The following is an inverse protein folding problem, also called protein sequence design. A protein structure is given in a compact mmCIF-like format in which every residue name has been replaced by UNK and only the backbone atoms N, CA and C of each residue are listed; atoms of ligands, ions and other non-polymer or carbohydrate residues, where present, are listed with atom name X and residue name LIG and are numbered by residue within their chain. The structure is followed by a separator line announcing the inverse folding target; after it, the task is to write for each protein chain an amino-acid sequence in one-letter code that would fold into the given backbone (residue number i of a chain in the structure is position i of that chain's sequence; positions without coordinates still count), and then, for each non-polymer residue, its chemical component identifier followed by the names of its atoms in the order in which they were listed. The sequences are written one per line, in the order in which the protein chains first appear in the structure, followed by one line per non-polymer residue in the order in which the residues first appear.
data_IF_117034085677
#
_entry.id   IF_117034085677
#
_cell.length_a   1.000
_cell.length_b   1.000
_cell.length_c   1.000
_cell.angle_alpha   90.00
_cell.angle_beta   90.00
_cell.angle_gamma   90.00
#
_symmetry.space_group_name_H-M   'P 1'
#
loop_
_entity.id
_entity.type
_entity.pdbx_description
1 polymer ?
#
# COMPACT_ATOMS: atom_id res chain seq x y z
N UNK A 1 2.33 17.77 -20.76
CA UNK A 1 2.91 17.00 -20.74
C UNK A 1 2.42 15.67 -19.85
N UNK A 2 1.88 14.36 -20.15
CA UNK A 2 1.67 13.38 -19.04
C UNK A 2 1.72 13.58 -17.93
N UNK A 3 1.41 13.37 -17.27
CA UNK A 3 2.25 12.94 -15.50
C UNK A 3 2.62 11.25 -15.51
N UNK A 4 3.66 10.76 -14.79
CA UNK A 4 4.29 9.77 -15.05
C UNK A 4 3.74 8.94 -13.24
N UNK A 5 3.78 8.15 -13.32
CA UNK A 5 3.21 7.30 -11.93
C UNK A 5 4.02 5.71 -11.74
N UNK A 6 4.65 5.94 -11.24
CA UNK A 6 5.45 4.73 -10.56
C UNK A 6 4.71 4.03 -9.89
N UNK A 7 3.98 2.79 -10.27
CA UNK A 7 3.32 1.71 -9.28
C UNK A 7 3.90 0.33 -8.82
N UNK A 8 4.32 -0.14 -7.85
CA UNK A 8 4.84 -1.01 -6.94
C UNK A 8 3.54 -2.13 -6.69
N UNK A 9 4.14 -3.14 -7.50
CA UNK A 9 3.03 -5.15 -7.37
C UNK A 9 2.21 -5.07 -7.84
N UNK A 10 2.19 -4.82 -9.64
CA UNK A 10 0.66 -4.56 -10.17
C UNK A 10 0.81 -5.65 -10.74
N UNK A 11 0.84 -6.99 -10.22
CA UNK A 11 0.56 -8.03 -11.26
C UNK A 11 -1.06 -8.94 -10.70
N UNK A 12 -1.62 -8.26 -9.81
CA UNK A 12 -3.07 -8.29 -9.52
C UNK A 12 -3.22 -7.63 -8.84
N UNK A 13 -4.71 -8.26 -8.17
CA UNK A 13 -5.57 -6.76 -7.25
C UNK A 13 -5.44 -5.27 -6.93
N UNK A 14 -5.12 -4.77 -5.89
CA UNK A 14 -4.95 -3.53 -5.96
C UNK A 14 -4.46 -2.41 -6.89
N UNK A 15 -3.21 -3.15 -7.21
CA UNK A 15 -1.86 -2.67 -8.18
C UNK A 15 -2.17 -2.92 -9.26
N UNK A 16 -3.24 -4.07 -10.10
CA UNK A 16 -3.30 -4.35 -11.28
C UNK A 16 -4.47 -3.02 -11.51
N UNK A 17 -5.49 -2.93 -10.73
CA UNK A 17 -6.44 -1.93 -11.07
C UNK A 17 -6.50 -0.70 -11.21
N UNK A 18 -5.46 -0.09 -10.35
CA UNK A 18 -4.73 1.12 -9.57
C UNK A 18 -3.82 1.47 -11.51
N UNK A 19 -2.89 0.51 -11.86
CA UNK A 19 -2.06 0.75 -12.84
C UNK A 19 -3.48 0.91 -14.39
N UNK A 20 -4.26 0.10 -14.63
CA UNK A 20 -5.01 0.36 -15.83
C UNK A 20 -5.95 1.58 -15.60
N UNK A 21 -6.37 2.18 -14.42
CA UNK A 21 -7.49 3.05 -13.76
C UNK A 21 -6.58 4.33 -14.21
N UNK A 22 -5.22 4.32 -13.99
CA UNK A 22 -4.72 5.77 -13.97
C UNK A 22 -4.06 5.83 -15.59
N UNK A 23 -3.55 4.56 -16.24
CA UNK A 23 -3.63 4.84 -17.74
C UNK A 23 -4.71 5.42 -18.72
N UNK A 24 -5.98 4.83 -17.97
CA UNK A 24 -7.41 4.92 -18.73
C UNK A 24 -7.16 6.67 -18.31
N UNK A 25 -6.67 7.07 -17.03
CA UNK A 25 -7.50 8.35 -17.10
C UNK A 25 -6.11 9.18 -17.42
N UNK A 26 -5.26 9.27 -18.09
CA UNK A 26 -4.18 10.29 -19.04
C UNK A 26 -2.69 9.74 -18.47
N UNK A 27 -2.81 9.27 -17.41
CA UNK A 27 -1.50 9.20 -16.45
C UNK A 27 -0.54 8.16 -17.78
N UNK A 28 1.02 8.19 -18.01
CA UNK A 28 1.67 7.41 -18.40
C UNK A 28 2.17 6.42 -16.73
N UNK A 29 1.84 5.41 -16.87
CA UNK A 29 2.31 4.37 -16.11
C UNK A 29 3.19 3.72 -16.11
N UNK A 30 4.04 3.18 -14.81
CA UNK A 30 5.12 2.55 -14.99
C UNK A 30 4.74 1.29 -13.78
N UNK A 31 4.13 0.06 -14.01
CA UNK A 31 3.66 -0.97 -13.40
C UNK A 31 4.76 -1.84 -13.58
N UNK A 32 4.79 -1.96 -12.02
CA UNK A 32 6.14 -2.97 -11.78
C UNK A 32 5.97 -4.00 -10.25
N UNK A 33 6.57 -5.24 -11.40
CA UNK A 33 5.92 -6.83 -10.62
C UNK A 33 7.66 -7.57 -10.27
N UNK A 34 7.75 -8.09 -9.26
CA UNK A 34 9.12 -8.98 -9.10
C UNK A 34 8.95 -10.08 -9.84
N UNK A 35 7.66 -10.51 -10.59
CA UNK A 35 7.99 -11.49 -11.56
C UNK A 35 7.64 -10.95 -12.78
N UNK A 36 8.48 -10.84 -13.72
CA UNK A 36 7.51 -10.25 -15.45
C UNK A 36 6.41 -11.55 -16.36
N UNK A 37 7.03 -13.05 -15.38
CA UNK A 37 6.42 -13.86 -16.05
C UNK A 37 4.53 -13.44 -15.65
N UNK A 38 4.05 -12.74 -14.42
CA UNK A 38 2.96 -12.37 -14.55
C UNK A 38 2.21 -10.87 -15.03
N UNK A 39 3.26 -11.16 -15.74
CA UNK A 39 2.76 -9.75 -16.76
C UNK A 39 1.39 -9.42 -17.80
N UNK A 40 1.08 -11.19 -18.00
CA UNK A 40 0.30 -11.23 -18.94
C UNK A 40 -0.96 -10.56 -19.22
N UNK A 41 -1.70 -10.69 -17.67
CA UNK A 41 -3.04 -10.25 -17.63
C UNK A 41 -2.66 -8.61 -18.12
N UNK A 42 -2.06 -7.99 -17.42
CA UNK A 42 -1.88 -6.08 -17.54
C UNK A 42 -1.34 -5.79 -18.89
N UNK A 43 -0.58 -7.21 -19.51
CA UNK A 43 -0.07 -6.56 -21.20
C UNK A 43 -1.56 -6.52 -22.43
N UNK A 44 -2.23 -8.00 -21.71
CA UNK A 44 -3.59 -7.69 -22.60
C UNK A 44 -4.34 -6.62 -22.34
N UNK A 45 -4.54 -6.21 -21.20
CA UNK A 45 -5.41 -4.99 -20.79
C UNK A 45 -4.74 -4.05 -21.65
N UNK A 46 -3.56 -3.86 -21.73
CA UNK A 46 -2.90 -2.37 -21.99
C UNK A 46 -2.95 -2.84 -23.19
N UNK A 47 -2.70 -3.48 -24.32
CA UNK A 47 -3.33 -3.72 -25.42
C UNK A 47 -4.46 -3.97 -26.22
N UNK A 48 -5.30 -4.35 -25.40
CA UNK A 48 -7.20 -4.50 -25.90
C UNK A 48 -7.34 -2.77 -26.05
N UNK A 49 -6.86 -2.01 -25.04
CA UNK A 49 -7.33 -0.54 -24.65
C UNK A 49 -6.64 0.25 -25.11
N UNK A 50 -5.34 -0.36 -25.39
CA UNK A 50 -4.26 0.88 -26.20
C UNK A 50 -3.67 1.84 -25.54
N UNK A 51 -3.46 1.32 -23.89
CA UNK A 51 -3.05 2.11 -22.93
C UNK A 51 -1.73 2.17 -22.68
N UNK A 52 -1.30 3.36 -22.26
CA UNK A 52 0.21 3.94 -21.88
C UNK A 52 0.97 3.53 -20.74
N UNK A 53 1.26 2.03 -20.71
CA UNK A 53 1.44 0.99 -19.65
C UNK A 53 2.62 0.50 -19.97
N UNK A 54 3.93 1.48 -19.30
CA UNK A 54 5.13 0.31 -19.57
C UNK A 54 5.05 -0.65 -18.17
N UNK A 55 5.61 -1.43 -18.55
CA UNK A 55 5.73 -2.71 -17.23
C UNK A 55 7.68 -3.09 -17.04
N UNK A 56 8.00 -2.98 -16.01
CA UNK A 56 9.87 -3.41 -15.01
C UNK A 56 9.31 -4.49 -13.98
N UNK A 57 10.49 -4.57 -13.83
CA UNK A 57 10.77 -5.48 -12.93
C UNK A 57 10.93 -4.63 -12.07
N UNK A 58 10.91 -4.81 -10.40
CA UNK A 58 11.14 -4.47 -9.38
C UNK A 58 10.56 -5.45 -8.25
N UNK A 59 11.65 -5.72 -7.46
CA UNK A 59 11.32 -6.61 -6.37
C UNK A 59 11.42 -5.30 -5.10
N UNK A 60 10.69 -5.11 -4.16
CA UNK A 60 10.93 -3.85 -3.07
C UNK A 60 11.74 -4.94 -1.85
N UNK A 61 12.05 -5.43 -1.51
CA UNK A 61 13.08 -6.28 -0.91
C UNK A 61 14.59 -6.02 -1.60
N UNK A 62 14.77 -5.86 -2.63
CA UNK A 62 16.00 -5.34 -2.85
C UNK A 62 15.97 -4.26 -3.78
N UNK A 63 17.38 -3.11 -3.32
CA UNK A 63 17.55 -1.88 -3.40
C UNK A 63 17.86 -1.74 -4.74
N UNK A 64 18.86 -2.85 -5.36
CA UNK A 64 19.49 -2.78 -6.58
C UNK A 64 18.15 -2.84 -7.63
N UNK A 65 16.82 -3.49 -7.50
CA UNK A 65 16.14 -3.64 -8.31
C UNK A 65 15.37 -2.56 -8.56
N UNK A 66 15.07 -1.64 -7.12
CA UNK A 66 14.34 -0.98 -7.08
C UNK A 66 15.27 0.45 -7.68
N UNK A 67 16.58 0.64 -7.86
CA UNK A 67 17.58 1.91 -8.31
C UNK A 67 17.45 1.26 -9.80
N UNK A 68 17.77 0.32 -10.00
CA UNK A 68 16.94 -0.04 -11.67
C UNK A 68 16.02 0.21 -12.54
N UNK A 69 15.14 0.32 -11.45
CA UNK A 69 13.69 0.20 -12.32
C UNK A 69 13.31 2.45 -12.35
N UNK A 70 13.91 2.96 -10.88
CA UNK A 70 14.07 4.33 -10.56
C UNK A 70 14.75 5.02 -11.88
N UNK A 71 16.17 4.22 -12.31
CA UNK A 71 17.05 4.94 -13.04
C UNK A 71 16.40 4.65 -14.68
N UNK A 72 15.62 3.90 -14.95
CA UNK A 72 15.13 3.65 -16.44
C UNK A 72 13.83 4.75 -16.71
N UNK A 73 13.39 4.74 -15.40
CA UNK A 73 12.09 5.86 -15.62
C UNK A 73 12.50 7.05 -15.73
N UNK A 74 13.62 7.70 -15.11
CA UNK A 74 14.17 8.56 -15.30
C UNK A 74 15.23 9.03 -16.14
N UNK A 75 16.01 7.99 -16.86
CA UNK A 75 16.59 7.73 -18.16
C UNK A 75 15.82 8.33 -19.51
N UNK A 76 14.68 7.34 -19.51
CA UNK A 76 13.64 7.58 -20.74
C UNK A 76 12.45 9.36 -20.71
N UNK A 77 12.43 9.07 -19.15
CA UNK A 77 11.25 10.49 -18.88
C UNK A 77 11.51 11.81 -18.55
N UNK A 78 12.24 11.42 -17.13
CA UNK A 78 13.36 12.48 -16.87
C UNK A 78 12.81 12.64 -15.20
N UNK A 79 11.44 12.15 -15.11
CA UNK A 79 10.39 12.40 -13.99
C UNK A 79 10.09 11.02 -13.07
N UNK A 80 9.65 11.15 -12.70
CA UNK A 80 8.21 10.48 -11.45
C UNK A 80 7.85 11.50 -11.13
N UNK A 81 6.63 11.94 -11.02
CA UNK A 81 5.66 12.71 -10.48
C UNK A 81 4.56 12.09 -9.12
N UNK A 82 4.24 10.37 -9.66
CA UNK A 82 3.54 10.11 -8.56
C UNK A 82 4.41 8.40 -8.34
N UNK A 83 4.45 8.55 -6.95
CA UNK A 83 4.87 7.00 -6.22
C UNK A 83 3.57 6.48 -6.08
N UNK A 84 3.04 5.00 -6.40
CA UNK A 84 2.30 4.15 -5.37
C UNK A 84 2.63 3.21 -4.80
N UNK A 85 3.29 3.26 -3.44
CA UNK A 85 4.00 1.78 -2.75
C UNK A 85 2.51 1.05 -2.64
N UNK A 86 2.07 0.30 -3.37
CA UNK A 86 1.44 -0.80 -3.19
C UNK A 86 1.42 -1.96 -3.21
N UNK A 87 3.28 -2.40 -3.35
CA UNK A 87 3.56 -4.08 -3.04
C UNK A 87 3.15 -3.95 -1.45
N UNK A 88 2.36 -5.14 -0.95
CA UNK A 88 2.54 -5.86 0.17
C UNK A 88 2.34 -7.10 -0.04
N UNK A 89 2.08 -7.77 1.02
CA UNK A 89 1.79 -9.18 1.78
C UNK A 89 1.40 -9.58 3.13
N UNK A 90 0.00 -10.17 2.42
CA UNK A 90 -0.35 -10.60 3.57
C UNK A 90 0.29 -11.97 4.52
N UNK A 91 0.52 -11.61 6.16
CA UNK A 91 0.77 -12.43 6.80
C UNK A 91 0.24 -12.59 8.25
N UNK A 92 -0.57 -14.40 7.94
CA UNK A 92 -1.26 -14.59 9.56
C UNK A 92 -0.80 -15.52 10.03
N UNK A 93 0.24 -15.22 11.45
CA UNK A 93 0.66 -16.09 12.48
C UNK A 93 0.51 -15.87 13.31
N UNK A 94 0.63 -16.81 14.55
CA UNK A 94 1.34 -16.03 15.77
C UNK A 94 2.62 -15.68 16.01
N UNK A 95 3.13 -14.56 16.59
CA UNK A 95 4.89 -14.38 16.94
C UNK A 95 5.35 -15.67 17.35
N UNK A 96 5.00 -16.24 18.14
CA UNK A 96 5.40 -17.24 18.66
C UNK A 96 6.10 -18.48 17.34
N UNK A 97 5.20 -18.60 16.78
CA UNK A 97 5.03 -19.32 15.46
C UNK A 97 6.02 -19.56 14.20
N UNK A 98 5.86 -17.74 14.14
CA UNK A 98 6.42 -17.41 13.03
C UNK A 98 8.27 -17.90 13.34
N UNK A 99 8.66 -18.03 11.86
CA UNK A 99 10.09 -17.84 12.08
C UNK A 99 10.92 -16.57 12.12
N UNK A 100 12.31 -16.47 12.09
CA UNK A 100 12.51 -15.41 11.79
C UNK A 100 12.66 -14.75 10.64
N UNK A 101 12.95 -15.79 9.80
CA UNK A 101 12.92 -15.56 8.45
C UNK A 101 11.75 -14.89 7.70
N UNK A 102 10.50 -15.25 8.41
CA UNK A 102 9.02 -14.50 8.04
C UNK A 102 8.82 -13.20 8.99
N UNK A 103 9.03 -13.30 9.86
CA UNK A 103 9.46 -11.86 10.60
C UNK A 103 10.16 -10.49 9.42
N UNK A 104 11.17 -11.25 9.60
CA UNK A 104 11.86 -10.01 8.72
C UNK A 104 11.29 -9.67 7.46
N UNK A 105 10.76 -11.06 6.32
CA UNK A 105 10.11 -11.19 5.25
C UNK A 105 9.22 -9.82 5.24
N UNK A 106 8.33 -9.98 6.18
CA UNK A 106 7.22 -9.31 6.27
C UNK A 106 7.44 -8.04 6.40
N UNK A 107 8.14 -8.11 7.22
CA UNK A 107 8.85 -6.28 7.55
C UNK A 107 9.37 -6.16 6.29
N UNK A 108 10.39 -6.65 5.75
CA UNK A 108 11.11 -6.47 4.37
C UNK A 108 9.75 -5.33 3.27
N UNK A 109 8.73 -6.49 3.70
CA UNK A 109 7.89 -6.50 2.07
C UNK A 109 7.28 -5.62 2.39
N UNK A 110 6.17 -5.29 3.31
CA UNK A 110 5.15 -4.23 3.89
C UNK A 110 5.70 -2.88 4.50
N UNK A 111 7.26 -3.10 5.24
CA UNK A 111 7.63 -1.45 5.18
C UNK A 111 9.04 -1.16 4.49
N UNK A 112 9.70 -1.94 4.71
CA UNK A 112 11.11 -1.06 4.14
C UNK A 112 11.10 -1.11 2.62
N UNK A 113 10.28 -2.02 2.13
CA UNK A 113 10.15 -1.75 0.62
C UNK A 113 9.41 -0.47 0.30
N UNK A 114 8.47 0.22 1.14
CA UNK A 114 8.15 1.06 0.85
C UNK A 114 9.05 2.10 1.40
N UNK A 115 9.76 2.73 2.31
CA UNK A 115 10.65 3.38 2.68
C UNK A 115 11.94 2.88 1.07
N UNK A 116 12.50 2.25 0.94
CA UNK A 116 13.25 2.02 -0.06
C UNK A 116 12.59 2.60 -1.74
N UNK A 117 11.51 2.27 -1.69
CA UNK A 117 11.05 2.85 -3.28
C UNK A 117 11.10 4.44 -3.08
N UNK A 118 10.46 4.87 -1.88
CA UNK A 118 10.31 6.40 -1.68
C UNK A 118 11.92 7.25 -1.43
N UNK A 119 12.80 6.74 -0.66
CA UNK A 119 14.14 7.06 -1.44
C UNK A 119 14.70 6.97 -1.96
N UNK A 120 14.44 6.30 -2.99
CA UNK A 120 14.80 6.04 -4.88
C UNK A 120 14.24 7.26 -5.14
N UNK A 121 13.01 7.55 -4.98
CA UNK A 121 12.33 8.95 -5.89
C UNK A 121 12.29 9.87 -5.33
N UNK A 122 12.69 10.19 -3.95
CA UNK A 122 12.41 11.37 -3.80
C UNK A 122 13.59 12.60 -4.04
N UNK A 123 14.86 12.22 -3.92
CA UNK A 123 16.04 12.75 -4.92
C UNK A 123 15.18 13.61 -6.04
N UNK A 124 14.11 12.99 -6.83
CA UNK A 124 14.15 13.22 -8.11
C UNK A 124 12.76 14.58 -8.03
N UNK A 125 11.86 13.75 -7.20
CA UNK A 125 10.77 14.88 -6.94
C UNK A 125 11.52 16.22 -6.25
N UNK A 126 12.37 16.27 -4.79
CA UNK A 126 12.88 16.96 -4.93
C UNK A 126 13.31 18.15 -5.88
N UNK A 127 14.07 17.57 -6.83
CA UNK A 127 14.83 18.83 -7.54
C UNK A 127 13.99 19.49 -8.38
N UNK A 128 12.71 18.68 -9.10
CA UNK A 128 11.50 19.14 -9.96
C UNK A 128 10.49 19.75 -8.67
N UNK A 129 11.30 20.47 -7.27
CA UNK A 129 9.80 20.96 -6.53
C UNK A 129 8.44 20.44 -6.26
N UNK A 130 8.11 19.23 -6.90
CA UNK A 130 6.78 18.76 -7.02
C UNK A 130 7.03 17.13 -6.87
N UNK A 131 5.92 16.79 -6.56
CA UNK A 131 5.54 14.77 -6.23
C UNK A 131 3.99 14.39 -5.48
N UNK A 132 4.34 13.29 -5.59
CA UNK A 132 3.19 12.75 -4.60
C UNK A 132 3.66 11.61 -4.61
N UNK A 133 3.92 11.41 -3.31
CA UNK A 133 4.18 9.60 -2.79
C UNK A 133 2.75 8.87 -1.82
N UNK A 134 1.91 8.46 -2.74
CA UNK A 134 0.76 7.84 -2.07
C UNK A 134 1.08 6.13 -1.19
N UNK A 135 0.84 5.95 -0.41
CA UNK A 135 1.53 4.47 0.18
C UNK A 135 0.13 3.69 1.07
N UNK A 136 -0.01 2.49 0.13
CA UNK A 136 -1.08 1.44 0.93
C UNK A 136 -0.24 1.38 2.04
N UNK A 137 -1.18 1.90 3.19
CA UNK A 137 -1.35 0.75 4.39
C UNK A 137 -2.75 -0.14 4.65
N UNK A 138 -3.16 0.13 5.97
CA UNK A 138 -4.63 -0.68 5.84
C UNK A 138 -5.19 0.06 7.59
N UNK A 139 -6.52 -0.31 7.63
CA UNK A 139 -6.73 -0.21 8.95
C UNK A 139 -5.97 -1.36 9.88
N UNK A 140 -5.48 -2.13 9.76
CA UNK A 140 -4.36 -3.16 10.20
C UNK A 140 -2.88 -2.25 10.88
N UNK A 141 -2.86 -0.92 9.94
CA UNK A 141 -1.80 0.44 10.50
C UNK A 141 -2.39 1.37 11.40
N UNK A 142 -3.71 0.91 12.14
CA UNK A 142 -4.14 2.08 12.83
C UNK A 142 -4.72 0.73 14.74
N UNK A 143 -5.56 -0.43 13.93
CA UNK A 143 -5.62 -1.03 14.81
C UNK A 143 -5.24 -2.49 14.69
N UNK A 144 -4.59 -2.98 15.90
CA UNK A 144 -3.95 -4.37 15.97
C UNK A 144 -5.27 -5.47 15.96
N UNK A 145 -4.81 -6.46 15.06
CA UNK A 145 -5.68 -7.28 14.85
C UNK A 145 -5.10 -8.79 15.02
N UNK A 146 -6.09 -9.52 15.90
CA UNK A 146 -5.44 -10.78 15.98
C UNK A 146 -4.68 -11.91 15.03
N UNK A 147 -3.66 -12.39 15.46
CA UNK A 147 -3.28 -13.26 13.91
C UNK A 147 -2.46 -12.35 12.88
N UNK A 148 -2.39 -10.93 12.96
CA UNK A 148 -1.80 -10.43 12.37
C UNK A 148 -0.99 -9.27 12.90
N UNK A 149 -0.20 -9.47 14.23
CA UNK A 149 0.57 -8.49 15.05
C UNK A 149 1.72 -8.35 13.76
N UNK A 150 2.39 -9.38 12.94
CA UNK A 150 3.75 -8.55 12.55
C UNK A 150 2.96 -8.16 11.12
N UNK A 151 1.96 -8.05 10.85
CA UNK A 151 1.50 -7.29 9.69
C UNK A 151 0.82 -6.16 10.39
N UNK A 152 0.17 -5.99 11.24
CA UNK A 152 0.05 -4.67 11.62
C UNK A 152 1.11 -3.99 12.06
N UNK A 153 2.19 -3.98 12.89
CA UNK A 153 3.32 -3.75 12.74
C UNK A 153 3.79 -3.48 11.98
N UNK A 154 4.17 -3.57 10.51
CA UNK A 154 4.59 -3.20 9.66
C UNK A 154 4.08 -1.98 8.99
N UNK A 155 2.29 -2.14 8.67
CA UNK A 155 1.69 -0.87 8.85
C UNK A 155 1.71 0.38 9.79
N UNK A 156 1.59 -0.44 10.57
CA UNK A 156 2.20 1.31 11.90
C UNK A 156 2.73 1.75 11.51
N UNK A 157 4.33 1.14 11.06
CA UNK A 157 5.02 1.38 10.74
C UNK A 157 5.44 2.43 9.59
N UNK A 158 4.41 2.07 8.57
CA UNK A 158 3.91 2.70 7.60
C UNK A 158 3.24 4.07 7.70
N UNK A 159 2.56 4.18 8.59
CA UNK A 159 1.64 5.50 9.26
C UNK A 159 2.43 6.24 9.90
N UNK A 160 3.22 6.17 10.73
CA UNK A 160 4.78 6.79 11.30
C UNK A 160 5.20 7.05 10.56
N UNK A 161 5.81 6.62 9.56
CA UNK A 161 6.60 7.33 8.60
C UNK A 161 6.88 8.08 7.97
N UNK A 162 5.09 7.71 7.12
CA UNK A 162 4.76 8.81 5.99
C UNK A 162 4.10 9.91 6.25
N UNK A 163 3.12 10.01 8.06
CA UNK A 163 3.19 10.82 8.68
C UNK A 163 4.41 11.94 9.21
N UNK A 164 5.70 11.56 9.64
CA UNK A 164 7.11 11.97 9.57
C UNK A 164 7.01 12.89 8.32
N UNK A 165 7.21 12.34 7.31
CA UNK A 165 7.83 12.87 6.21
C UNK A 165 6.91 13.85 5.72
N UNK A 166 5.10 13.90 5.78
CA UNK A 166 4.72 15.19 5.88
C UNK A 166 5.16 16.25 6.69
N UNK A 167 5.38 16.01 7.78
CA UNK A 167 5.80 17.76 8.88
C UNK A 167 6.84 18.47 8.02
N UNK A 168 7.96 17.67 7.03
CA UNK A 168 9.13 18.53 6.97
C UNK A 168 8.92 18.86 5.30
N UNK A 169 8.38 17.23 4.57
CA UNK A 169 8.74 17.45 3.29
C UNK A 169 7.88 17.73 1.91
N UNK A 170 7.15 17.93 3.04
CA UNK A 170 5.70 18.39 1.92
C UNK A 170 5.73 20.30 1.63
N UNK A 171 6.25 20.89 2.81
CA UNK A 171 6.46 22.40 2.57
C UNK A 171 7.30 22.83 2.06
N UNK A 172 8.96 22.10 2.45
CA UNK A 172 9.82 22.47 1.98
C UNK A 172 10.18 21.98 0.48
N UNK A 173 9.29 21.14 -0.27
CA UNK A 173 9.61 20.95 -1.55
C UNK A 173 8.77 20.85 -2.47
N UNK A 174 7.65 21.00 -1.71
CA UNK A 174 6.46 20.99 -2.39
C UNK A 174 5.74 19.09 -3.14
N UNK A 175 6.16 18.47 -1.95
CA UNK A 175 5.95 16.94 -2.12
C UNK A 175 5.16 16.51 -1.31
N UNK A 176 3.69 15.62 -1.39
CA UNK A 176 2.62 15.53 -1.15
C UNK A 176 2.84 13.92 -0.84
N UNK A 177 2.37 14.19 0.69
CA UNK A 177 2.16 12.43 1.23
C UNK A 177 1.14 11.96 1.64
N UNK A 178 0.89 11.08 1.43
CA UNK A 178 -0.51 10.06 1.85
C UNK A 178 -0.94 8.98 2.01
N UNK A 179 -1.38 8.41 2.84
CA UNK A 179 -1.82 6.95 3.73
C UNK A 179 -2.99 6.76 3.10
N UNK A 180 -3.28 5.57 2.41
CA UNK A 180 -4.46 5.11 2.23
C UNK A 180 -4.60 4.09 2.85
N UNK A 181 -5.46 4.02 3.36
CA UNK A 181 -6.40 2.64 4.80
C UNK A 181 -7.45 1.98 4.56
N UNK A 182 -7.12 1.11 3.79
CA UNK A 182 -8.37 -0.08 3.30
C UNK A 182 -8.49 -0.92 4.49
N UNK A 183 -9.70 -1.15 4.55
CA UNK A 183 -10.70 -2.22 5.13
C UNK A 183 -10.11 -3.82 3.95
N UNK A 184 -11.34 -4.57 4.70
CA UNK A 184 -11.08 -5.99 4.13
C UNK A 184 -11.22 -5.73 2.58
N UNK A 185 -10.35 -6.71 1.51
CA UNK A 185 -10.41 -6.03 0.24
C UNK A 185 -10.71 -7.79 -0.45
N UNK A 186 -11.44 -8.18 -1.27
CA UNK A 186 -11.83 -9.27 -1.83
C UNK A 186 -10.84 -9.21 -3.23
N UNK A 187 -9.73 -9.85 -2.52
CA UNK A 187 -8.36 -10.28 -3.83
C UNK A 187 -8.26 -11.29 -3.57
N UNK A 188 -7.12 -11.66 -4.31
CA UNK A 188 -6.30 -12.52 -4.39
C UNK A 188 -5.06 -12.59 -2.92
N UNK A 189 -5.04 -11.13 -1.81
CA UNK A 189 -4.51 -10.71 -1.07
C UNK A 189 -4.77 -11.83 0.14
N UNK A 190 -5.74 -12.03 0.24
CA UNK A 190 -6.04 -13.12 1.65
C UNK A 190 -5.46 -14.27 1.53
N UNK A 191 -5.87 -15.01 0.03
CA UNK A 191 -5.88 -16.11 -0.49
C UNK A 191 -4.31 -16.31 -0.64
N UNK A 192 -3.26 -15.32 -0.68
CA UNK A 192 -2.05 -15.84 -1.20
C UNK A 192 -1.62 -15.45 0.61
N UNK A 193 -1.92 -15.34 1.63
CA UNK A 193 -1.35 -14.97 2.62
C UNK A 193 -1.69 -16.43 3.70
N UNK A 194 -3.00 -17.24 3.08
CA UNK A 194 -3.58 -18.45 3.84
C UNK A 194 -2.46 -19.14 2.87
N UNK A 195 -2.27 -19.58 1.88
CA UNK A 195 -1.55 -20.15 0.49
C UNK A 195 0.23 -19.72 1.28
N UNK A 196 0.36 -19.05 1.78
CA UNK A 196 2.11 -19.09 2.29
C UNK A 196 2.05 -19.25 3.34
N UNK A 197 1.57 -18.97 4.09
CA UNK A 197 1.36 -19.77 5.72
C UNK A 197 0.92 -21.13 5.87
N UNK A 198 0.25 -21.87 4.95
CA UNK A 198 -0.28 -23.31 4.69
C UNK A 198 0.98 -24.07 4.45
N UNK A 199 1.63 -23.23 3.24
CA UNK A 199 3.11 -23.56 2.59
C UNK A 199 3.60 -23.96 3.29
N UNK A 200 3.89 -22.87 4.56
CA UNK A 200 5.11 -22.82 5.82
C UNK A 200 4.69 -23.37 7.03
N UNK A 201 3.05 -24.26 7.05
CA UNK A 201 2.62 -25.07 8.29
C UNK A 201 0.80 -24.04 8.62
N UNK A 202 0.31 -24.84 9.47
CA UNK A 202 -0.84 -24.20 9.67
C UNK A 202 -0.49 -23.17 10.17
N UNK A 203 -1.48 -21.97 10.07
CA UNK A 203 -1.74 -20.46 10.56
C UNK A 203 -1.08 -20.51 11.98
N UNK A 204 -1.96 -21.51 13.10
CA UNK A 204 -2.01 -21.55 14.48
C UNK A 204 -2.18 -23.13 14.72
N UNK A 205 -1.41 -23.83 15.58
CA UNK A 205 -1.13 -24.83 15.93
C UNK A 205 -1.29 -25.20 17.74
N UNK A 206 -1.30 -26.53 18.17
CA UNK A 206 -1.40 -26.20 19.24
C UNK A 206 -2.19 -25.34 20.25
N UNK A 207 -2.17 -24.90 21.48
CA UNK A 207 -2.95 -24.52 22.32
C UNK A 207 -3.42 -23.03 21.43
N UNK A 208 -2.77 -22.43 20.41
CA UNK A 208 -4.12 -21.11 20.02
C UNK A 208 -4.49 -21.76 18.45
N UNK A 209 -4.57 -23.48 18.30
CA UNK A 209 -5.51 -23.59 17.45
C UNK A 209 -7.46 -23.24 17.65
N UNK A 210 -7.88 -23.28 19.14
CA UNK A 210 -9.00 -23.07 19.04
C UNK A 210 -9.39 -21.63 19.41
N UNK A 211 -8.19 -20.50 19.95
CA UNK A 211 -8.45 -19.15 19.79
C UNK A 211 -8.78 -18.71 18.08
N UNK A 212 -7.60 -19.40 17.39
CA UNK A 212 -7.59 -19.05 15.71
C UNK A 212 -8.78 -19.51 14.98
N UNK A 213 -9.91 -20.77 15.50
CA UNK A 213 -11.35 -21.51 15.41
C UNK A 213 -12.05 -20.07 15.55
N UNK A 214 -12.41 -19.82 17.28
CA UNK A 214 -12.84 -18.41 17.36
C UNK A 214 -12.94 -17.57 16.42
N UNK A 215 -11.50 -16.66 16.14
CA UNK A 215 -11.41 -15.91 15.59
C UNK A 215 -11.72 -15.92 14.13
N UNK A 216 -11.55 -16.70 13.36
CA UNK A 216 -12.20 -17.49 11.66
C UNK A 216 -13.90 -17.62 12.59
N UNK A 217 -14.56 -17.67 12.91
CA UNK A 217 -15.85 -18.16 13.02
C UNK A 217 -16.54 -16.59 13.30
N UNK A 218 -15.88 -16.07 14.21
CA UNK A 218 -15.86 -14.32 14.67
C UNK A 218 -15.84 -13.34 13.05
N UNK A 219 -15.06 -13.84 12.32
CA UNK A 219 -14.99 -13.13 11.29
C UNK A 219 -16.00 -13.47 10.39
N UNK A 220 -16.10 -14.93 10.28
CA UNK A 220 -17.17 -15.25 9.09
C UNK A 220 -18.67 -14.45 10.06
N UNK A 221 -18.92 -14.61 10.73
CA UNK A 221 -20.37 -13.77 11.24
C UNK A 221 -20.60 -12.76 11.31
N UNK A 222 -19.54 -11.78 11.49
CA UNK A 222 -19.26 -10.00 11.33
C UNK A 222 -19.89 -10.14 9.45
N UNK A 223 -18.40 -10.86 8.47
CA UNK A 223 -19.15 -10.60 7.48
C UNK A 223 -20.63 -11.09 6.98
N UNK A 224 -20.99 -11.62 7.21
CA UNK A 224 -22.50 -12.48 7.20
C UNK A 224 -23.95 -11.73 7.65
N UNK A 225 -23.06 -10.77 8.73
CA UNK A 225 -23.75 -9.74 9.77
C UNK A 225 -24.25 -8.51 9.16
N UNK A 226 -23.07 -8.10 8.36
CA UNK A 226 -22.63 -6.72 7.91
C UNK A 226 -23.67 -6.22 6.65
N UNK A 227 -24.73 -5.40 7.48
CA UNK A 227 -25.19 -4.90 6.00
C UNK A 227 -24.63 -4.18 5.02
N UNK A 228 -23.60 -3.77 5.21
CA UNK A 228 -22.41 -2.90 5.08
C UNK A 228 -21.15 -3.94 4.51
N UNK A 229 -21.53 -3.27 2.85
CA UNK A 229 -20.49 -4.30 2.08
C UNK A 229 -18.65 -4.04 2.44
N UNK A 230 -18.62 -5.11 4.08
CA UNK A 230 -17.40 -5.36 4.89
C UNK A 230 -15.77 -5.20 3.78
N UNK A 231 -15.98 -6.09 2.35
CA UNK A 231 -14.92 -5.99 1.12
C UNK A 231 -15.16 -5.04 0.18
N UNK A 232 -14.02 -4.40 -0.12
CA UNK A 232 -13.87 -3.66 -1.28
C UNK A 232 -13.31 -4.54 -2.22
N UNK A 233 -13.74 -4.17 -3.48
CA UNK A 233 -12.90 -4.47 -4.63
C UNK A 233 -11.64 -3.96 -4.66
N UNK A 234 -10.46 -4.27 -5.84
CA UNK A 234 -9.36 -4.04 -5.75
C UNK A 234 -10.00 -2.54 -6.61
N UNK A 235 -10.77 -2.41 -7.58
CA UNK A 235 -11.10 -1.31 -8.29
C UNK A 235 -11.80 -0.14 -7.27
N UNK A 236 -12.25 -0.14 -6.34
CA UNK A 236 -12.99 0.50 -5.37
C UNK A 236 -11.78 1.32 -4.64
N UNK A 237 -10.79 0.38 -4.31
CA UNK A 237 -9.72 1.01 -3.80
C UNK A 237 -9.07 1.83 -4.58
N UNK A 238 -8.57 1.57 -5.86
CA UNK A 238 -7.84 1.67 -6.71
C UNK A 238 -8.45 3.96 -7.12
N UNK A 239 -9.64 3.36 -6.93
CA UNK A 239 -10.53 4.84 -7.47
C UNK A 239 -10.38 5.71 -6.21
N UNK A 240 -10.17 5.55 -4.89
CA UNK A 240 -9.54 6.33 -3.75
C UNK A 240 -8.26 6.82 -4.05
N UNK A 241 -7.09 6.26 -4.71
CA UNK A 241 -5.59 6.34 -4.89
C UNK A 241 -5.72 7.11 -5.99
N UNK A 242 -6.11 6.63 -6.97
CA UNK A 242 -6.69 8.15 -8.11
C UNK A 242 -7.39 9.41 -7.59
N UNK A 243 -8.35 9.03 -6.80
CA UNK A 243 -8.86 10.38 -6.58
C UNK A 243 -7.64 11.09 -5.50
N UNK A 244 -6.94 10.63 -4.67
CA UNK A 244 -5.65 11.12 -4.20
C UNK A 244 -4.60 11.73 -4.93
N UNK A 245 -4.23 11.15 -6.03
CA UNK A 245 -3.51 11.54 -7.35
C UNK A 245 -4.18 12.74 -7.98
N UNK A 246 -5.38 12.88 -8.12
CA UNK A 246 -5.74 14.15 -9.09
C UNK A 246 -5.97 15.63 -7.62
N UNK A 247 -6.23 15.24 -6.37
CA UNK A 247 -6.28 16.34 -5.41
C UNK A 247 -5.16 17.11 -5.26
N UNK A 248 -5.18 18.51 -5.75
CA UNK A 248 -4.04 19.63 -5.29
C UNK A 248 -3.47 19.26 -3.95
N UNK A 249 -4.52 19.17 -2.92
CA UNK A 249 -4.80 18.93 -1.40
C UNK A 249 -4.87 17.58 -0.81
N UNK A 250 -4.17 16.73 -0.81
CA UNK A 250 -4.63 15.56 -0.26
C UNK A 250 -4.49 15.68 0.90
N UNK A 251 -5.12 14.51 1.48
CA UNK A 251 -5.23 14.55 3.18
C UNK A 251 -4.19 13.68 3.48
N UNK A 252 -3.18 13.41 4.84
CA UNK A 252 -2.57 12.73 5.34
C UNK A 252 -2.68 11.55 5.16
N UNK A 253 -3.98 11.26 5.43
CA UNK A 253 -4.77 9.40 5.37
C UNK A 253 -6.17 10.09 5.21
N UNK A 254 -6.36 8.63 4.34
CA UNK A 254 -7.29 8.39 3.91
C UNK A 254 -8.25 7.32 4.09
N UNK A 255 -9.34 6.75 4.83
CA UNK A 255 -9.58 5.50 4.75
C UNK A 255 -10.21 5.25 3.16
N UNK A 256 -10.27 3.91 2.80
CA UNK A 256 -11.49 3.73 1.60
C UNK A 256 -12.66 3.38 1.70
N UNK A 257 -13.34 3.11 2.81
CA UNK A 257 -14.79 2.71 3.00
C UNK A 257 -15.51 3.15 4.38
N UNK A 258 -16.92 3.51 4.24
CA UNK A 258 -17.12 3.50 5.73
C UNK A 258 -17.16 3.07 6.63
N UNK A 259 -16.95 1.11 6.30
CA UNK A 259 -16.69 0.55 7.63
C UNK A 259 -15.29 0.63 7.79
N UNK A 260 -14.31 0.93 7.34
CA UNK A 260 -12.85 1.30 7.08
C UNK A 260 -12.82 2.41 8.45
N UNK A 261 -13.26 4.01 8.37
CA UNK A 261 -13.92 4.57 9.08
C UNK A 261 -14.23 4.10 10.29
N UNK A 262 -15.32 3.56 10.52
CA UNK A 262 -15.73 3.31 12.06
C UNK A 262 -15.11 2.47 12.72
N UNK A 263 -14.35 1.75 11.90
CA UNK A 263 -13.56 0.58 12.65
C UNK A 263 -12.24 1.18 13.16
N UNK A 264 -11.82 2.20 12.49
CA UNK A 264 -10.74 2.71 13.06
C UNK A 264 -11.00 4.17 13.87
N UNK A 265 -12.26 4.52 14.33
CA UNK A 265 -12.98 5.43 14.61
C UNK A 265 -12.38 6.05 16.09
N UNK A 266 -12.07 5.06 17.45
CA UNK A 266 -11.16 5.21 18.08
C UNK A 266 -9.88 5.63 18.22
N UNK A 267 -9.24 5.49 17.56
CA UNK A 267 -7.79 5.99 17.10
C UNK A 267 -7.71 7.12 15.93
N UNK A 268 -9.11 7.59 15.41
CA UNK A 268 -8.52 8.72 14.17
C UNK A 268 -9.89 9.47 14.94
N UNK A 269 -10.54 9.63 15.60
CA UNK A 269 -11.82 10.55 15.60
C UNK A 269 -11.28 12.23 16.16
N UNK A 270 -9.92 12.49 16.56
CA UNK A 270 -9.36 13.63 17.23
C UNK A 270 -9.00 14.38 15.76
N UNK A 271 -8.76 13.41 14.73
CA UNK A 271 -7.75 13.50 13.81
C UNK A 271 -7.82 12.69 12.75
N UNK A 272 -9.16 12.85 11.96
CA UNK A 272 -9.52 12.23 10.77
C UNK A 272 -8.42 12.01 9.77
N UNK A 273 -7.97 12.63 9.06
CA UNK A 273 -7.32 12.70 8.07
C UNK A 273 -5.69 13.34 8.03
N UNK A 274 -5.66 13.38 9.72
CA UNK A 274 -3.90 13.76 10.05
C UNK A 274 -3.38 14.97 10.22
N UNK A 275 -3.97 15.79 9.46
CA UNK A 275 -3.45 17.38 9.32
C UNK A 275 -3.43 18.09 10.57
N UNK A 276 -4.38 17.82 11.68
CA UNK A 276 -4.04 18.26 13.31
C UNK A 276 -2.61 17.91 13.60
N UNK A 277 -2.18 16.88 13.53
CA UNK A 277 -1.11 16.05 14.05
C UNK A 277 -0.20 16.43 13.46
N UNK A 278 0.36 16.74 11.64
CA UNK A 278 1.15 17.24 10.96
C UNK A 278 1.34 18.81 11.60
N UNK A 279 0.24 19.67 11.64
CA UNK A 279 0.18 20.76 11.27
C UNK A 279 0.64 20.93 13.07
N UNK A 280 0.27 20.24 14.06
CA UNK A 280 0.76 20.45 15.74
C UNK A 280 2.81 20.35 15.38
N UNK A 281 2.97 19.30 15.09
CA UNK A 281 4.67 18.63 14.90
C UNK A 281 5.11 19.96 14.68
N UNK A 282 4.61 20.67 12.92
CA UNK A 282 5.05 21.81 12.52
C UNK A 282 5.53 22.93 13.43
N UNK A 283 4.32 22.97 13.89
CA UNK A 283 4.39 24.75 14.80
C UNK A 283 5.34 24.34 16.26
N UNK A 284 5.67 23.20 16.38
CA UNK A 284 6.46 22.77 17.71
C UNK A 284 7.55 23.06 17.94
N UNK A 285 8.47 22.55 16.10
CA UNK A 285 9.50 22.15 16.14
C UNK A 285 10.61 22.38 14.84
N UNK A 286 9.68 23.39 14.03
CA UNK A 286 10.08 24.23 13.08
C UNK A 286 9.72 25.14 12.67
#
# INVERSE_FOLDING_TARGET
MKRNVLITGTSTGVGFETALLFAENGYKVYATMRNLKKADAIKKKRDENNLDIEILELDVTKTDSIKTAVDTIIAKDGKIDVLVNNAGAGFAKTTEQATEAEIRWVTDVNYLGVVFCTRAVLPYMRKQKSGQVISLSSVGGLVGQPFNELYCAAKFAVEGYMESMATYVSDAFNIKFTIVEPGGIATEFMTSAVEKTSVAGEMATGEYLPIFEKYLAGNQKRANESQEQTYQTGLEVAQVVLGVAKNENPPVRIRTSQWAKDFCQFKTKADPDGTKSVNMVKSSFL
#
